data_IF_961466498145
#
_entry.id   IF_961466498145
#
_cell.length_a   1.000
_cell.length_b   1.000
_cell.length_c   1.000
_cell.angle_alpha   90.00
_cell.angle_beta   90.00
_cell.angle_gamma   90.00
#
_symmetry.space_group_name_H-M   'P 1'
#
loop_
_entity.id
_entity.type
_entity.pdbx_description
1 polymer ?
#
# COMPACT_ATOMS: atom_id res chain seq x y z
N UNK A 1 36.79 -27.78 -42.44
CA UNK A 1 37.01 -28.37 -41.59
C UNK A 1 36.32 -27.82 -40.23
N UNK A 2 34.76 -28.35 -40.91
CA UNK A 2 34.36 -29.73 -39.66
C UNK A 2 33.86 -29.17 -38.20
N UNK A 3 32.50 -29.11 -37.72
CA UNK A 3 31.69 -28.42 -36.57
C UNK A 3 31.60 -30.03 -35.85
N UNK A 4 31.61 -30.03 -34.56
CA UNK A 4 30.63 -30.32 -34.33
C UNK A 4 29.99 -29.70 -33.23
N UNK A 5 28.79 -29.36 -32.60
CA UNK A 5 26.98 -29.86 -33.23
C UNK A 5 26.86 -30.77 -31.59
N UNK A 6 25.71 -30.20 -31.19
CA UNK A 6 24.39 -29.97 -30.43
C UNK A 6 24.16 -31.32 -29.69
N UNK A 7 23.48 -31.12 -28.29
CA UNK A 7 22.43 -32.15 -27.90
C UNK A 7 22.75 -32.44 -26.72
N UNK A 8 21.69 -31.50 -26.03
CA UNK A 8 21.00 -32.65 -24.63
C UNK A 8 19.53 -31.99 -24.39
N UNK A 9 18.60 -33.20 -25.28
CA UNK A 9 17.27 -33.60 -25.43
C UNK A 9 16.72 -33.60 -24.18
N UNK A 10 15.86 -33.27 -23.58
CA UNK A 10 15.11 -33.72 -22.79
C UNK A 10 14.31 -35.02 -23.33
N UNK A 11 14.76 -36.08 -22.24
CA UNK A 11 13.45 -37.29 -22.71
C UNK A 11 12.80 -37.14 -21.26
N UNK A 12 11.39 -37.43 -21.26
CA UNK A 12 10.14 -38.07 -20.78
C UNK A 12 10.09 -38.64 -19.54
N UNK A 13 9.35 -38.63 -18.14
CA UNK A 13 8.68 -39.30 -17.39
C UNK A 13 7.70 -40.11 -17.67
N UNK A 14 8.45 -41.47 -17.98
CA UNK A 14 7.48 -42.55 -18.54
C UNK A 14 6.55 -43.08 -16.76
N UNK A 15 5.43 -43.16 -17.42
CA UNK A 15 4.12 -43.91 -16.30
C UNK A 15 4.33 -44.92 -16.58
N UNK A 16 4.42 -45.54 -15.52
CA UNK A 16 4.35 -47.65 -14.98
C UNK A 16 2.83 -47.78 -14.75
N UNK A 17 2.61 -48.77 -15.54
CA UNK A 17 1.16 -49.47 -15.43
C UNK A 17 1.01 -50.80 -14.00
N UNK A 18 -0.05 -50.45 -13.64
CA UNK A 18 -0.95 -51.66 -13.16
C UNK A 18 -0.06 -52.81 -12.39
N UNK A 19 -0.39 -53.70 -11.52
CA UNK A 19 -0.72 -55.05 -11.38
C UNK A 19 -1.14 -55.39 -9.92
N UNK A 20 -2.39 -55.46 -9.36
CA UNK A 20 -3.35 -56.37 -9.21
C UNK A 20 -3.44 -57.22 -7.84
N UNK A 21 -3.63 -57.53 -6.99
CA UNK A 21 -4.48 -58.62 -5.95
C UNK A 21 -5.61 -58.10 -4.64
N UNK A 22 -6.35 -58.30 -5.10
CA UNK A 22 -7.82 -59.09 -4.48
C UNK A 22 -7.21 -59.67 -3.15
N UNK A 23 -7.50 -59.12 -2.31
CA UNK A 23 -8.05 -59.65 -0.66
C UNK A 23 -9.69 -59.80 -0.15
N UNK A 24 -10.26 -60.67 -0.59
CA UNK A 24 -11.76 -60.98 0.22
C UNK A 24 -11.30 -60.95 1.11
N UNK A 25 -12.44 -60.14 2.51
CA UNK A 25 -12.76 -60.39 3.51
C UNK A 25 -14.08 -60.34 3.89
N UNK A 26 -14.77 -61.60 4.59
CA UNK A 26 -16.21 -62.11 4.84
C UNK A 26 -16.84 -60.91 4.96
N UNK A 27 -18.25 -60.67 4.72
CA UNK A 27 -18.96 -59.94 6.03
C UNK A 27 -19.38 -61.51 6.89
N UNK A 28 -19.23 -61.11 8.21
CA UNK A 28 -20.03 -61.91 9.38
C UNK A 28 -21.16 -60.51 9.55
N UNK A 29 -22.52 -61.24 9.35
CA UNK A 29 -23.91 -60.79 9.97
C UNK A 29 -23.96 -61.51 11.15
N UNK A 30 -24.49 -60.73 12.06
CA UNK A 30 -25.22 -61.29 13.32
C UNK A 30 -25.30 -60.28 14.34
N UNK A 31 -26.33 -59.71 15.01
CA UNK A 31 -27.72 -59.49 14.87
C UNK A 31 -28.59 -58.52 15.39
N UNK A 32 -30.26 -57.99 15.34
CA UNK A 32 -30.90 -57.35 15.79
C UNK A 32 -31.18 -57.56 17.24
N UNK A 33 -30.71 -56.24 17.91
CA UNK A 33 -31.89 -56.21 19.34
C UNK A 33 -31.84 -55.01 19.48
N UNK A 34 -33.70 -54.83 19.77
CA UNK A 34 -34.58 -53.43 20.16
C UNK A 34 -33.72 -52.76 21.29
N UNK A 35 -34.03 -51.55 21.04
CA UNK A 35 -34.35 -50.17 22.19
C UNK A 35 -34.16 -50.61 24.06
N UNK A 36 -33.47 -49.46 24.15
CA UNK A 36 -33.47 -49.11 25.65
C UNK A 36 -33.28 -47.78 25.02
N UNK A 37 -33.87 -46.36 25.40
CA UNK A 37 -34.28 -45.06 25.32
C UNK A 37 -33.24 -44.65 26.77
N UNK A 38 -31.92 -44.32 26.21
CA UNK A 38 -31.42 -43.40 27.56
C UNK A 38 -31.83 -42.08 27.81
N UNK A 39 -32.16 -42.12 28.80
CA UNK A 39 -32.86 -41.03 29.16
C UNK A 39 -31.74 -40.04 29.25
N UNK A 40 -32.21 -38.92 28.70
CA UNK A 40 -31.05 -37.33 28.77
C UNK A 40 -30.05 -37.20 29.93
N UNK A 41 -29.17 -37.78 30.03
CA UNK A 41 -28.24 -37.17 31.10
C UNK A 41 -28.24 -35.61 31.56
N UNK A 42 -28.38 -35.19 32.85
CA UNK A 42 -28.36 -34.16 33.10
C UNK A 42 -27.35 -33.21 32.82
N UNK A 43 -27.23 -32.06 32.21
CA UNK A 43 -26.94 -31.16 31.60
C UNK A 43 -25.94 -30.72 33.36
N UNK A 44 -24.29 -30.66 32.51
CA UNK A 44 -23.55 -30.05 33.63
C UNK A 44 -24.12 -28.85 34.51
N UNK A 45 -24.41 -28.72 35.29
CA UNK A 45 -24.35 -27.61 36.00
C UNK A 45 -22.91 -26.62 35.82
N UNK A 46 -23.25 -25.12 35.23
CA UNK A 46 -22.00 -24.44 34.85
C UNK A 46 -21.09 -24.34 35.92
N UNK A 47 -20.08 -24.83 35.95
CA UNK A 47 -18.80 -24.87 36.61
C UNK A 47 -19.06 -23.58 37.33
N UNK A 48 -18.84 -23.92 38.76
CA UNK A 48 -18.96 -22.33 39.73
C UNK A 48 -16.96 -21.70 39.08
N UNK A 49 -17.30 -20.96 38.66
CA UNK A 49 -15.72 -20.58 38.38
C UNK A 49 -14.90 -20.18 39.31
N UNK A 50 -14.49 -20.57 39.56
CA UNK A 50 -13.08 -20.52 40.75
C UNK A 50 -12.69 -18.70 41.24
N UNK A 51 -13.42 -18.08 41.84
CA UNK A 51 -12.81 -16.56 42.03
C UNK A 51 -11.41 -16.23 42.05
N UNK A 52 -10.94 -16.86 42.39
CA UNK A 52 -9.09 -17.10 41.85
C UNK A 52 -8.15 -16.78 40.73
N UNK A 53 -9.05 -16.89 40.06
CA UNK A 53 -8.95 -17.43 38.51
C UNK A 53 -9.26 -15.89 37.24
N UNK A 54 -10.24 -15.09 38.25
CA UNK A 54 -10.43 -14.07 37.69
C UNK A 54 -9.40 -12.91 37.51
N UNK A 55 -9.11 -12.43 36.85
CA UNK A 55 -7.97 -11.35 36.73
C UNK A 55 -9.11 -9.95 36.21
N UNK A 56 -9.42 -8.94 37.07
CA UNK A 56 -10.02 -8.03 36.80
C UNK A 56 -9.00 -6.73 35.62
N UNK A 57 -7.72 -6.53 36.58
CA UNK A 57 -6.43 -5.94 36.12
C UNK A 57 -6.27 -6.08 34.81
N UNK A 58 -6.51 -7.51 34.65
CA UNK A 58 -6.02 -7.48 32.60
C UNK A 58 -7.28 -7.69 31.88
N UNK A 59 -8.63 -7.37 32.44
CA UNK A 59 -9.57 -6.70 31.52
C UNK A 59 -9.52 -5.54 31.09
N UNK A 60 -8.46 -4.55 31.91
CA UNK A 60 -8.81 -3.04 32.06
C UNK A 60 -7.68 -3.11 31.09
N UNK A 61 -5.89 -3.47 31.45
CA UNK A 61 -5.28 -3.17 30.89
C UNK A 61 -5.20 -3.58 29.52
N UNK A 62 -6.20 -4.65 28.95
CA UNK A 62 -6.91 -5.18 27.49
C UNK A 62 -7.36 -4.23 26.61
N UNK A 63 -8.35 -3.57 27.87
CA UNK A 63 -9.46 -2.53 27.15
C UNK A 63 -8.54 -1.11 27.23
N UNK A 64 -7.45 -0.75 28.08
CA UNK A 64 -6.82 0.56 27.49
C UNK A 64 -5.70 0.10 26.21
N UNK A 65 -5.16 -1.09 26.57
CA UNK A 65 -3.97 -1.37 25.56
C UNK A 65 -4.98 -1.10 23.71
N UNK A 66 -5.98 -1.77 23.99
CA UNK A 66 -7.13 -1.86 22.78
C UNK A 66 -8.08 -0.69 22.44
N UNK A 67 -7.62 0.27 22.95
CA UNK A 67 -8.78 1.46 22.43
C UNK A 67 -10.22 1.49 23.35
N UNK A 68 -10.40 0.73 24.28
CA UNK A 68 -11.86 0.28 24.62
C UNK A 68 -12.60 -0.81 24.00
N UNK A 69 -11.74 -1.69 23.14
CA UNK A 69 -12.33 -2.52 22.11
C UNK A 69 -11.36 -4.16 22.97
N UNK A 70 -12.56 -5.45 23.15
CA UNK A 70 -12.25 -6.14 23.97
C UNK A 70 -12.74 -7.56 23.00
N UNK A 71 -12.18 -8.66 22.80
CA UNK A 71 -12.80 -9.90 22.03
C UNK A 71 -13.04 -10.57 23.27
N UNK A 72 -14.45 -11.00 22.69
CA UNK A 72 -15.17 -12.90 23.79
C UNK A 72 -13.25 -13.75 24.51
N UNK A 73 -12.91 -14.18 23.30
CA UNK A 73 -11.57 -14.87 23.64
C UNK A 73 -10.83 -14.74 24.60
N UNK A 74 -10.65 -12.95 24.79
CA UNK A 74 -9.38 -12.75 26.01
C UNK A 74 -10.35 -12.24 27.03
N UNK A 75 -11.69 -12.32 27.49
CA UNK A 75 -12.41 -12.28 28.50
C UNK A 75 -12.66 -13.45 28.81
N UNK A 76 -12.56 -14.91 28.13
CA UNK A 76 -12.86 -16.06 28.64
C UNK A 76 -11.10 -16.63 29.43
N UNK A 77 -10.45 -16.42 28.34
CA UNK A 77 -8.78 -16.24 28.77
C UNK A 77 -8.42 -15.64 30.24
N UNK A 78 -9.31 -14.13 30.31
CA UNK A 78 -9.05 -13.43 31.70
C UNK A 78 -9.73 -14.78 33.01
N UNK A 79 -10.49 -16.00 32.31
CA UNK A 79 -11.30 -16.49 33.52
C UNK A 79 -12.95 -15.86 33.78
N UNK A 80 -13.53 -14.99 33.00
CA UNK A 80 -14.44 -14.34 33.21
C UNK A 80 -15.86 -15.53 32.04
N UNK A 81 -17.14 -15.85 32.40
CA UNK A 81 -17.51 -16.26 31.70
C UNK A 81 -18.56 -15.26 30.72
N UNK A 82 -19.33 -16.07 29.91
CA UNK A 82 -19.87 -15.70 29.27
C UNK A 82 -21.82 -14.66 29.98
N UNK A 83 -21.82 -15.57 31.01
CA UNK A 83 -22.78 -14.91 31.98
C UNK A 83 -22.02 -13.20 32.98
N UNK A 84 -21.03 -12.76 32.66
CA UNK A 84 -20.05 -11.81 32.86
C UNK A 84 -20.14 -11.20 31.94
N UNK A 85 -20.10 -11.45 30.42
CA UNK A 85 -20.27 -10.46 29.07
C UNK A 85 -21.52 -10.19 29.44
N UNK A 86 -22.37 -10.97 29.36
CA UNK A 86 -23.84 -10.26 29.44
C UNK A 86 -24.21 -9.26 30.58
N UNK A 87 -23.84 -9.41 31.89
CA UNK A 87 -24.02 -8.27 32.35
C UNK A 87 -23.44 -6.73 32.36
N UNK A 88 -22.18 -7.08 31.43
CA UNK A 88 -21.81 -5.83 31.22
C UNK A 88 -22.46 -5.43 30.09
N UNK A 89 -22.98 -5.92 29.05
CA UNK A 89 -23.89 -5.55 27.96
C UNK A 89 -25.14 -5.14 28.34
N UNK A 90 -25.81 -6.09 29.39
CA UNK A 90 -27.28 -5.24 29.95
C UNK A 90 -27.31 -3.74 30.62
N UNK A 91 -25.95 -3.88 31.65
CA UNK A 91 -25.37 -2.58 32.03
C UNK A 91 -25.37 -1.67 31.54
N UNK A 92 -25.17 -1.62 29.73
CA UNK A 92 -24.69 -0.74 29.27
C UNK A 92 -23.21 -0.12 29.47
N UNK A 93 -22.56 -0.91 30.29
CA UNK A 93 -21.31 -1.03 30.38
C UNK A 93 -20.60 -1.24 29.05
N UNK A 94 -20.93 -2.27 28.44
CA UNK A 94 -20.36 -2.68 27.06
C UNK A 94 -21.55 -2.54 26.23
N UNK A 95 -21.23 -2.53 24.99
CA UNK A 95 -21.61 -2.63 23.08
C UNK A 95 -20.87 -3.79 22.25
N UNK A 96 -21.88 -4.79 22.00
CA UNK A 96 -21.92 -5.21 21.12
C UNK A 96 -21.32 -4.56 20.03
N UNK A 97 -20.04 -5.12 18.74
CA UNK A 97 -19.89 -4.29 17.63
C UNK A 97 -20.35 -5.61 16.49
N UNK A 98 -19.52 -6.48 16.22
CA UNK A 98 -19.47 -7.70 15.90
C UNK A 98 -19.97 -8.94 16.66
N UNK A 99 -19.93 -10.01 16.28
CA UNK A 99 -20.30 -10.89 16.81
C UNK A 99 -18.66 -11.61 17.69
N UNK A 100 -19.11 -11.62 18.92
CA UNK A 100 -17.93 -11.64 19.98
C UNK A 100 -16.64 -10.74 20.16
N UNK A 101 -17.01 -9.33 19.44
CA UNK A 101 -15.97 -8.14 19.86
C UNK A 101 -17.13 -7.08 20.50
N UNK A 102 -16.52 -6.50 21.66
CA UNK A 102 -17.69 -6.02 22.29
C UNK A 102 -16.55 -4.01 22.14
N UNK A 103 -17.20 -2.81 22.64
CA UNK A 103 -16.63 -2.15 22.51
C UNK A 103 -16.75 -1.65 24.42
N UNK A 104 -16.31 -0.69 25.17
CA UNK A 104 -16.78 -0.46 26.70
C UNK A 104 -17.42 0.84 27.17
N UNK A 105 -18.30 1.80 25.80
CA UNK A 105 -19.21 2.47 25.61
C UNK A 105 -20.11 1.88 24.78
N UNK A 106 -21.07 3.48 24.73
CA UNK A 106 -22.21 3.16 23.85
C UNK A 106 -22.53 4.16 22.25
N UNK A 107 -21.99 4.88 22.69
CA UNK A 107 -21.58 5.83 21.77
C UNK A 107 -21.03 5.36 20.17
N UNK A 108 -20.52 6.50 19.64
CA UNK A 108 -20.16 5.64 17.71
C UNK A 108 -18.70 5.66 18.27
N UNK A 109 -18.05 4.37 16.98
CA UNK A 109 -16.96 3.92 17.26
C UNK A 109 -15.86 5.41 16.51
N UNK A 110 -14.82 4.95 17.23
CA UNK A 110 -13.57 6.26 16.82
C UNK A 110 -12.91 5.54 15.49
N UNK A 111 -11.91 5.92 15.00
CA UNK A 111 -11.86 5.17 13.58
C UNK A 111 -10.55 4.32 14.11
N UNK A 112 -9.69 4.55 15.20
CA UNK A 112 -9.25 3.41 15.73
C UNK A 112 -10.24 2.36 15.91
N UNK A 113 -11.21 2.76 17.16
CA UNK A 113 -12.20 1.33 17.31
C UNK A 113 -12.08 0.71 16.10
N UNK A 114 -12.17 0.84 14.80
CA UNK A 114 -12.84 0.19 13.91
C UNK A 114 -11.79 -0.50 13.18
N UNK A 115 -10.87 0.07 13.68
CA UNK A 115 -9.61 -0.85 13.01
C UNK A 115 -9.27 -2.08 14.00
N UNK A 116 -9.02 -1.17 15.25
CA UNK A 116 -9.39 -2.59 16.59
C UNK A 116 -10.04 -3.81 15.97
N UNK A 117 -12.03 -3.07 16.20
CA UNK A 117 -12.72 -4.41 15.68
C UNK A 117 -12.20 -5.18 14.18
N UNK A 118 -11.75 -4.32 13.11
CA UNK A 118 -11.66 -5.30 12.34
C UNK A 118 -10.11 -6.13 12.74
N UNK A 119 -9.33 -5.82 13.32
CA UNK A 119 -8.01 -6.92 13.46
C UNK A 119 -8.73 -8.00 13.87
N UNK A 120 -9.60 -8.15 15.26
CA UNK A 120 -10.07 -8.79 16.75
C UNK A 120 -10.97 -10.07 15.98
N UNK A 121 -11.39 -9.55 14.99
CA UNK A 121 -12.85 -10.00 14.37
C UNK A 121 -12.37 -11.30 13.02
N UNK A 122 -10.77 -10.76 12.97
CA UNK A 122 -10.29 -11.53 12.13
C UNK A 122 -9.32 -12.08 12.67
N UNK A 123 -8.94 -11.74 13.28
CA UNK A 123 -7.15 -12.44 14.52
C UNK A 123 -7.37 -13.91 14.36
N UNK A 124 -5.87 -14.27 14.45
CA UNK A 124 -4.80 -13.13 13.92
C UNK A 124 -4.60 -12.47 12.93
N UNK A 125 -4.58 -11.31 12.62
CA UNK A 125 -4.69 -10.48 11.92
C UNK A 125 -4.26 -9.19 11.93
N UNK A 126 -3.66 -8.06 11.18
CA UNK A 126 -2.66 -6.87 11.24
C UNK A 126 -3.83 -6.19 10.18
N UNK A 127 -3.59 -5.02 10.33
CA UNK A 127 -3.15 -3.96 9.49
C UNK A 127 -2.76 -3.68 8.37
N UNK A 128 -3.16 -3.41 7.16
CA UNK A 128 -2.32 -3.60 5.82
C UNK A 128 -1.98 -2.10 5.16
N UNK A 129 -1.41 -2.45 3.70
CA UNK A 129 -1.88 -1.99 2.67
C UNK A 129 -1.50 -0.01 3.00
N UNK A 130 -2.46 0.68 2.95
CA UNK A 130 -3.33 2.35 3.90
C UNK A 130 -3.12 2.35 5.09
N UNK A 131 -3.87 1.09 5.45
CA UNK A 131 -4.24 1.07 6.99
C UNK A 131 -3.48 0.61 7.51
N UNK A 132 -1.81 0.25 7.22
CA UNK A 132 -0.77 0.05 7.97
C UNK A 132 0.27 1.41 7.71
N UNK A 133 -0.23 2.08 6.90
CA UNK A 133 0.36 3.62 6.52
C UNK A 133 0.23 4.64 7.52
N UNK A 134 -1.22 4.25 7.30
CA UNK A 134 -1.90 5.88 8.06
C UNK A 134 -1.48 5.84 9.67
N UNK A 135 -1.99 7.43 9.48
CA UNK A 135 -1.39 7.70 11.05
C UNK A 135 -2.39 8.60 11.77
N UNK A 136 -2.13 8.93 12.85
CA UNK A 136 -3.38 9.12 14.21
C UNK A 136 -4.72 9.13 13.29
N UNK A 137 -5.12 10.22 13.42
CA UNK A 137 -6.79 9.96 13.08
C UNK A 137 -7.44 9.49 11.82
N UNK A 138 -6.25 9.35 10.61
CA UNK A 138 -6.67 8.44 9.56
C UNK A 138 -6.53 6.65 10.07
N UNK A 139 -6.07 6.43 11.09
CA UNK A 139 -6.03 5.31 11.46
C UNK A 139 -7.49 4.32 11.51
N UNK A 140 -7.76 3.29 10.72
CA UNK A 140 -9.43 2.85 10.35
C UNK A 140 -10.52 3.79 9.52
N UNK A 141 -9.79 4.67 8.97
CA UNK A 141 -10.37 4.62 7.69
C UNK A 141 -10.88 4.14 6.99
N UNK A 142 -12.63 4.15 6.14
CA UNK A 142 -12.54 2.99 5.51
C UNK A 142 -12.51 3.32 4.25
N UNK A 143 -11.69 2.26 3.42
CA UNK A 143 -11.75 1.04 3.67
C UNK A 143 -10.57 0.32 4.45
N UNK A 144 -11.20 -0.54 5.44
CA UNK A 144 -9.98 -1.14 6.49
C UNK A 144 -9.46 -2.04 5.95
N UNK A 145 -7.71 -1.78 5.49
CA UNK A 145 -7.14 -3.04 4.41
C UNK A 145 -6.57 -3.83 5.89
N UNK A 146 -6.80 -5.35 6.10
CA UNK A 146 -6.17 -6.18 6.82
C UNK A 146 -5.33 -7.16 6.08
N UNK A 147 -4.63 -7.90 6.76
CA UNK A 147 -4.27 -9.28 6.67
C UNK A 147 -4.18 -9.96 7.35
N UNK A 148 -4.59 -11.29 6.51
CA UNK A 148 -4.47 -12.89 7.32
C UNK A 148 -3.37 -14.06 6.83
N UNK A 149 -3.60 -15.00 7.61
CA UNK A 149 -2.43 -16.21 7.06
C UNK A 149 -3.14 -16.47 5.59
N UNK A 150 -2.34 -16.74 4.44
CA UNK A 150 -2.72 -17.11 3.41
C UNK A 150 -3.74 -18.36 3.25
N UNK A 151 -3.55 -19.60 4.62
CA UNK A 151 -4.76 -20.96 4.75
C UNK A 151 -5.89 -20.22 5.11
N UNK A 152 -5.85 -19.34 6.17
CA UNK A 152 -6.96 -18.72 6.68
C UNK A 152 -8.30 -18.73 5.89
N UNK A 153 -9.59 -18.99 6.35
CA UNK A 153 -10.80 -17.94 5.44
C UNK A 153 -11.41 -17.37 6.51
N UNK A 154 -11.22 -15.95 6.00
CA UNK A 154 -12.08 -15.20 6.88
C UNK A 154 -13.68 -14.68 5.87
N UNK A 155 -15.05 -14.52 7.04
CA UNK A 155 -15.82 -13.99 6.52
C UNK A 155 -15.80 -13.13 5.84
N UNK A 156 -16.28 -12.14 4.72
CA UNK A 156 -16.29 -11.15 4.17
C UNK A 156 -17.59 -9.74 5.21
N UNK A 157 -16.37 -8.71 5.35
CA UNK A 157 -17.53 -7.72 6.30
C UNK A 157 -17.64 -6.40 5.21
N UNK A 158 -18.48 -6.02 5.13
CA UNK A 158 -18.67 -4.58 4.62
C UNK A 158 -17.24 -3.61 5.53
N UNK A 159 -17.06 -2.27 5.12
CA UNK A 159 -15.83 -1.68 5.33
C UNK A 159 -14.61 -2.50 5.40
N UNK A 160 -14.65 -3.39 5.19
CA UNK A 160 -13.21 -4.46 5.58
C UNK A 160 -12.60 -5.09 3.99
N UNK A 161 -11.55 -5.21 3.88
CA UNK A 161 -10.67 -5.43 3.00
C UNK A 161 -9.71 -6.87 3.57
N UNK A 162 -9.98 -8.03 3.18
CA UNK A 162 -9.17 -8.99 3.80
C UNK A 162 -7.75 -9.23 2.61
N UNK A 163 -6.88 -9.03 3.03
CA UNK A 163 -5.42 -9.35 2.25
C UNK A 163 -5.08 -10.85 3.02
N UNK A 164 -4.48 -11.82 2.28
CA UNK A 164 -3.93 -13.12 1.94
C UNK A 164 -2.22 -13.25 2.03
N UNK A 165 -2.04 -13.10 3.44
CA UNK A 165 -0.45 -13.20 3.04
C UNK A 165 0.63 -14.14 3.74
N UNK A 166 1.74 -14.56 2.96
CA UNK A 166 2.46 -15.31 4.02
C UNK A 166 3.57 -15.15 4.72
N UNK A 167 4.33 -15.66 5.83
CA UNK A 167 5.24 -15.12 6.29
C UNK A 167 5.36 -13.93 7.24
N UNK A 168 3.44 -14.09 8.24
CA UNK A 168 3.42 -12.84 8.51
C UNK A 168 4.39 -12.53 10.08
N UNK A 169 4.34 -13.60 11.05
CA UNK A 169 5.50 -13.50 12.15
C UNK A 169 6.79 -12.38 11.46
N UNK A 170 7.26 -12.65 10.30
CA UNK A 170 8.26 -11.26 10.12
C UNK A 170 7.93 -9.53 9.59
N UNK A 171 6.56 -9.82 8.79
CA UNK A 171 6.09 -8.94 8.37
C UNK A 171 5.44 -8.04 8.47
N UNK A 172 5.00 -8.61 10.05
CA UNK A 172 3.72 -7.58 11.08
C UNK A 172 4.72 -7.50 12.55
N UNK A 173 4.62 -5.79 12.88
CA UNK A 173 5.22 -5.64 13.86
C UNK A 173 3.73 -6.27 15.14
N UNK A 174 3.59 -6.78 15.40
CA UNK A 174 2.56 -7.52 16.10
C UNK A 174 2.79 -6.84 17.78
N UNK A 175 3.71 -6.05 17.96
CA UNK A 175 3.78 -5.54 20.01
C UNK A 175 3.16 -3.56 19.34
N UNK A 176 2.76 -3.36 17.85
CA UNK A 176 2.25 -3.00 17.88
C UNK A 176 0.68 -2.67 18.15
N UNK A 177 0.08 -1.52 18.13
CA UNK A 177 -1.37 -1.08 18.71
C UNK A 177 -2.30 -0.59 17.54
N UNK A 178 -3.19 -0.87 16.97
CA UNK A 178 -3.45 -2.53 16.93
C UNK A 178 -1.87 -2.58 16.30
N UNK A 179 -1.72 -3.97 15.67
CA UNK A 179 -0.81 -4.96 14.85
C UNK A 179 -1.04 -4.57 13.69
N UNK A 180 0.04 -4.12 12.98
CA UNK A 180 0.20 -3.61 11.42
C UNK A 180 0.94 -4.17 10.77
N UNK A 181 1.48 -4.52 9.55
CA UNK A 181 2.43 -4.75 8.51
C UNK A 181 3.31 -3.61 8.56
N UNK A 182 4.54 -3.72 8.67
CA UNK A 182 5.61 -3.16 9.47
C UNK A 182 5.83 -1.94 7.80
N UNK A 183 5.93 -0.81 7.63
CA UNK A 183 5.46 0.45 6.89
C UNK A 183 5.87 -0.27 5.46
N UNK A 184 7.96 -0.79 5.53
CA UNK A 184 8.16 -1.24 4.37
C UNK A 184 7.60 -2.09 3.27
N UNK A 185 6.81 -2.85 4.50
CA UNK A 185 6.06 -4.01 3.35
C UNK A 185 4.86 -3.58 3.33
N UNK A 186 4.16 -2.86 4.01
CA UNK A 186 3.10 -2.04 3.66
C UNK A 186 2.64 -1.39 2.62
N UNK A 187 3.90 -0.19 2.25
CA UNK A 187 4.22 0.87 1.32
C UNK A 187 4.34 -0.30 -0.12
N UNK A 188 5.24 -1.58 -0.03
CA UNK A 188 5.03 -2.09 -1.43
C UNK A 188 4.12 -2.88 -1.67
N UNK A 189 3.36 -3.51 -0.96
CA UNK A 189 2.00 -3.80 -0.80
C UNK A 189 0.88 -2.22 -1.67
N UNK A 190 0.77 -1.62 -1.16
CA UNK A 190 0.14 -0.75 -2.11
C UNK A 190 0.63 -0.47 -3.08
N UNK A 191 2.10 -0.02 -3.55
CA UNK A 191 2.19 0.05 -4.81
C UNK A 191 2.19 -1.44 -5.87
N UNK A 192 2.46 -1.97 -5.33
CA UNK A 192 1.94 -3.41 -6.05
C UNK A 192 0.42 -3.37 -6.87
N UNK A 193 -0.53 -2.89 -6.02
CA UNK A 193 -1.67 -2.87 -6.14
C UNK A 193 -2.04 -1.27 -6.60
N UNK A 194 -1.23 -0.58 -7.44
CA UNK A 194 -1.43 1.05 -7.44
C UNK A 194 -1.59 0.53 -9.23
N UNK A 195 -3.16 1.27 -9.21
CA UNK A 195 -3.65 1.13 -10.71
C UNK A 195 -3.35 2.25 -11.72
N UNK A 196 -2.17 3.07 -11.81
CA UNK A 196 -1.53 3.98 -11.99
C UNK A 196 0.26 3.74 -12.17
N UNK A 197 1.08 4.10 -12.84
CA UNK A 197 2.62 4.37 -12.71
C UNK A 197 2.68 5.53 -11.92
N UNK A 198 1.80 6.62 -12.17
CA UNK A 198 2.03 7.59 -10.96
C UNK A 198 1.84 7.40 -9.30
N UNK A 199 0.81 6.55 -9.44
CA UNK A 199 0.03 6.13 -7.94
C UNK A 199 1.05 5.27 -7.58
N UNK A 200 1.98 4.55 -8.00
CA UNK A 200 2.99 3.89 -7.59
C UNK A 200 4.07 4.76 -7.32
N UNK A 201 4.47 5.69 -8.07
CA UNK A 201 5.67 6.40 -7.74
C UNK A 201 5.32 7.36 -6.53
N UNK A 202 4.04 8.23 -6.54
CA UNK A 202 3.36 8.24 -5.72
C UNK A 202 3.80 7.77 -4.07
N UNK A 203 2.95 6.68 -3.57
CA UNK A 203 3.36 6.02 -3.21
C UNK A 203 4.71 5.81 -2.17
N UNK A 204 5.91 5.69 -3.64
CA UNK A 204 7.11 5.32 -3.01
C UNK A 204 7.90 6.29 -2.60
N UNK A 205 7.73 7.52 -3.38
CA UNK A 205 8.57 8.86 -2.81
C UNK A 205 7.84 9.83 -1.89
N UNK A 206 6.51 9.83 -1.64
CA UNK A 206 5.92 10.37 -0.47
C UNK A 206 6.56 9.91 0.87
N UNK A 207 6.73 8.41 1.51
CA UNK A 207 7.06 8.23 2.30
C UNK A 207 8.41 8.08 2.52
N UNK A 208 9.27 8.47 1.52
CA UNK A 208 10.48 8.85 1.98
C UNK A 208 10.76 10.23 1.73
N UNK A 209 9.71 10.99 1.10
CA UNK A 209 9.62 12.44 1.70
C UNK A 209 9.39 13.06 2.49
N UNK A 210 8.44 12.49 3.07
CA UNK A 210 7.76 12.56 4.27
C UNK A 210 8.83 12.21 5.37
N UNK A 211 9.96 11.58 5.47
CA UNK A 211 11.05 10.71 6.38
C UNK A 211 10.37 9.61 7.51
N UNK A 212 9.76 9.12 6.87
CA UNK A 212 9.28 7.98 7.48
C UNK A 212 9.52 6.38 6.92
N UNK A 213 10.28 6.68 6.33
CA UNK A 213 11.74 5.62 5.83
C UNK A 213 12.27 6.06 4.75
N UNK A 214 13.50 4.89 4.52
CA UNK A 214 14.50 5.63 3.02
C UNK A 214 14.10 4.92 2.44
N UNK A 215 14.73 5.41 0.93
CA UNK A 215 15.23 4.40 -0.46
C UNK A 215 15.52 3.14 0.10
N UNK A 216 17.00 2.60 0.73
CA UNK A 216 17.29 1.94 0.95
C UNK A 216 16.70 1.13 1.42
N UNK A 217 15.69 1.40 2.39
CA UNK A 217 14.93 0.20 3.56
C UNK A 217 14.10 -0.56 2.98
N UNK A 218 13.39 0.29 2.15
CA UNK A 218 12.55 -0.32 0.53
C UNK A 218 13.35 -0.89 -0.01
N UNK A 219 14.21 -0.77 -0.62
CA UNK A 219 14.94 -1.61 -1.31
C UNK A 219 14.99 -2.90 -0.74
N UNK A 220 15.81 -2.70 0.64
CA UNK A 220 16.18 -3.88 1.60
C UNK A 220 14.70 -5.04 2.01
N UNK A 221 13.26 -3.92 1.80
CA UNK A 221 12.21 -4.79 1.96
C UNK A 221 12.15 -5.69 0.78
N UNK A 222 11.89 -4.80 -0.18
CA UNK A 222 11.87 -5.52 -1.98
C UNK A 222 12.55 -6.59 -2.28
N UNK A 223 13.99 -6.69 -1.73
CA UNK A 223 14.45 -8.16 -1.87
C UNK A 223 14.41 -9.13 -1.19
N UNK A 224 13.54 -9.17 -0.27
CA UNK A 224 13.18 -9.80 0.90
C UNK A 224 11.45 -10.37 0.04
N UNK A 225 11.15 -9.68 -0.68
CA UNK A 225 9.92 -10.55 -1.76
C UNK A 225 10.21 -11.57 -2.76
N UNK A 226 9.67 -12.27 -2.75
CA UNK A 226 9.66 -12.96 -3.98
C UNK A 226 9.05 -12.96 -5.14
N UNK A 227 7.09 -12.25 -5.13
CA UNK A 227 6.70 -11.71 -5.85
C UNK A 227 6.79 -10.21 -5.55
N UNK A 228 6.74 -9.18 -6.87
CA UNK A 228 6.87 -7.70 -6.88
C UNK A 228 5.86 -7.65 -8.50
N UNK A 229 5.01 -7.09 -9.32
CA UNK A 229 4.51 -6.48 -9.80
C UNK A 229 5.73 -5.13 -10.38
N UNK A 230 5.61 -5.41 -11.65
CA UNK A 230 6.77 -4.09 -11.95
C UNK A 230 8.20 -4.08 -11.39
N UNK A 231 8.83 -4.66 -11.06
CA UNK A 231 9.96 -4.95 -10.33
C UNK A 231 10.90 -4.05 -10.14
N UNK A 232 11.31 -4.27 -11.58
CA UNK A 232 12.19 -3.76 -12.49
C UNK A 232 12.74 -1.81 -12.54
N UNK A 233 10.75 -1.28 -12.59
CA UNK A 233 10.14 -0.03 -12.45
C UNK A 233 10.19 0.22 -11.28
N UNK A 234 9.98 -0.68 -10.03
CA UNK A 234 9.61 -0.11 -8.65
C UNK A 234 11.52 -0.37 -8.29
N UNK A 235 12.45 -0.81 -8.60
CA UNK A 235 13.86 -0.88 -8.29
C UNK A 235 14.16 0.77 -8.82
N UNK A 236 14.07 0.98 -10.18
CA UNK A 236 14.61 2.40 -10.98
C UNK A 236 14.21 3.75 -9.63
N UNK A 237 12.94 3.51 -9.85
CA UNK A 237 12.15 4.25 -8.97
C UNK A 237 12.68 4.56 -7.21
N UNK A 238 12.74 3.63 -7.11
CA UNK A 238 13.57 3.82 -5.54
C UNK A 238 14.97 4.04 -5.71
N UNK A 239 15.74 3.40 -6.33
CA UNK A 239 17.01 4.30 -6.76
C UNK A 239 17.44 5.72 -7.19
N UNK A 240 16.68 6.35 -7.79
CA UNK A 240 16.07 7.65 -8.34
C UNK A 240 15.98 8.30 -6.94
N UNK A 241 14.71 7.83 -6.26
CA UNK A 241 14.35 8.44 -5.21
C UNK A 241 15.66 8.43 -4.14
N UNK A 242 16.76 7.60 -3.97
CA UNK A 242 17.80 7.27 -2.62
C UNK A 242 18.81 8.44 -3.13
N UNK A 243 19.86 8.48 -5.06
CA UNK A 243 20.35 9.19 -5.50
C UNK A 243 19.89 10.51 -6.02
N UNK A 244 18.87 11.19 -5.18
CA UNK A 244 18.48 12.49 -5.35
C UNK A 244 18.44 12.86 -6.65
N UNK A 245 18.51 11.81 -7.95
CA UNK A 245 18.53 12.41 -9.11
C UNK A 245 16.92 12.18 -9.42
N UNK A 246 16.58 13.52 -10.09
CA UNK A 246 15.48 13.17 -10.97
C UNK A 246 15.30 12.78 -11.79
N UNK A 247 15.89 11.75 -12.25
CA UNK A 247 16.05 10.76 -13.61
C UNK A 247 15.48 10.06 -13.98
N UNK A 248 13.93 9.59 -14.03
CA UNK A 248 13.31 9.04 -13.98
C UNK A 248 12.21 9.97 -13.85
N UNK A 249 11.94 10.62 -13.78
CA UNK A 249 11.26 12.78 -13.98
C UNK A 249 11.31 13.01 -15.18
N UNK A 250 12.72 13.05 -15.42
CA UNK A 250 13.32 13.43 -16.55
C UNK A 250 13.41 12.55 -17.64
N UNK A 251 13.66 11.52 -17.17
CA UNK A 251 13.59 10.69 -18.56
C UNK A 251 11.78 10.62 -18.84
N UNK A 252 10.99 10.18 -17.66
CA UNK A 252 9.68 10.65 -18.21
C UNK A 252 9.40 12.02 -18.94
N UNK A 253 10.07 12.94 -18.54
CA UNK A 253 9.58 14.36 -19.57
C UNK A 253 10.49 13.88 -20.88
N UNK A 254 11.57 13.37 -21.19
CA UNK A 254 12.28 13.07 -22.46
C UNK A 254 11.73 12.26 -22.84
N UNK A 255 11.11 11.46 -22.56
CA UNK A 255 10.68 10.50 -23.94
C UNK A 255 9.04 10.65 -23.86
N UNK A 256 8.27 11.16 -22.98
CA UNK A 256 7.03 10.97 -23.12
C UNK A 256 6.37 12.57 -23.41
N UNK A 257 7.35 13.57 -23.15
CA UNK A 257 7.00 14.72 -23.68
C UNK A 257 7.46 15.37 -24.71
N UNK A 258 9.01 14.70 -24.47
CA UNK A 258 9.90 15.87 -24.95
C UNK A 258 10.12 15.30 -26.62
N UNK A 259 10.49 14.02 -26.56
CA UNK A 259 10.62 13.32 -27.71
C UNK A 259 9.53 12.51 -28.47
N UNK A 260 8.58 12.32 -27.65
CA UNK A 260 6.84 11.67 -28.37
C UNK A 260 6.04 13.43 -29.35
N UNK A 261 6.72 14.41 -28.51
CA UNK A 261 5.58 15.23 -29.37
C UNK A 261 6.80 16.54 -29.61
N UNK A 262 8.01 16.02 -30.54
CA UNK A 262 9.14 16.92 -31.30
C UNK A 262 9.17 18.19 -30.71
N UNK A 263 9.01 18.25 -29.35
CA UNK A 263 9.51 19.67 -28.48
C UNK A 263 11.22 19.72 -28.91
N UNK A 264 11.82 21.26 -29.12
CA UNK A 264 12.97 21.39 -29.44
C UNK A 264 13.82 20.38 -28.24
N UNK A 265 15.32 20.23 -28.08
CA UNK A 265 16.49 19.68 -27.53
C UNK A 265 16.75 20.96 -26.90
N UNK A 266 16.19 20.65 -25.24
CA UNK A 266 16.65 21.57 -24.24
C UNK A 266 18.00 20.94 -23.65
N UNK A 267 18.98 22.81 -23.01
CA UNK A 267 19.76 22.12 -22.70
C UNK A 267 19.62 20.94 -20.63
N UNK A 268 20.17 20.21 -20.32
CA UNK A 268 20.31 19.82 -19.53
C UNK A 268 21.20 20.20 -18.60
N UNK A 269 20.40 19.82 -16.94
CA UNK A 269 21.68 20.51 -16.11
C UNK A 269 22.17 21.72 -16.18
N UNK A 270 21.87 22.99 -16.81
CA UNK A 270 22.10 24.25 -17.28
C UNK A 270 22.87 24.72 -15.62
N UNK A 271 23.75 25.13 -15.34
CA UNK A 271 24.61 26.10 -14.43
C UNK A 271 23.73 27.06 -14.25
N UNK A 272 23.14 27.77 -13.19
CA UNK A 272 22.37 28.79 -12.51
C UNK A 272 22.73 30.14 -13.07
N UNK A 273 22.87 31.04 -14.32
CA UNK A 273 23.60 32.17 -14.97
C UNK A 273 23.25 33.05 -13.85
N UNK A 274 22.16 33.15 -12.83
CA UNK A 274 21.37 34.43 -12.12
C UNK A 274 20.82 33.72 -11.00
N UNK A 275 21.37 34.26 -10.09
CA UNK A 275 20.40 33.66 -8.63
C UNK A 275 21.46 33.11 -7.44
N UNK A 276 21.07 31.95 -7.10
CA UNK A 276 22.27 31.16 -6.12
C UNK A 276 22.60 29.85 -6.87
N UNK A 277 23.59 29.26 -6.80
CA UNK A 277 24.33 28.74 -7.69
C UNK A 277 23.79 27.28 -7.35
N UNK A 278 23.00 26.68 -9.00
CA UNK A 278 22.57 25.67 -8.71
C UNK A 278 22.67 24.73 -10.09
N UNK A 279 21.79 23.81 -10.16
CA UNK A 279 21.58 23.04 -11.44
C UNK A 279 19.92 23.61 -12.17
N UNK A 280 19.45 23.51 -13.02
CA UNK A 280 18.55 23.94 -13.86
C UNK A 280 18.21 22.43 -14.40
N UNK A 281 16.92 21.58 -14.48
CA UNK A 281 16.95 20.29 -15.11
C UNK A 281 16.50 20.35 -16.44
N UNK A 282 16.13 21.31 -16.85
CA UNK A 282 15.61 21.28 -18.14
C UNK A 282 15.30 23.28 -18.48
N UNK A 283 16.50 22.99 -19.87
CA UNK A 283 16.35 24.89 -19.73
C UNK A 283 16.18 24.68 -21.50
N UNK A 284 15.62 25.79 -21.97
CA UNK A 284 15.36 26.28 -23.38
C UNK A 284 15.48 28.22 -23.35
N UNK A 285 17.15 27.52 -23.82
CA UNK A 285 18.22 28.54 -23.77
C UNK A 285 17.59 29.91 -24.54
N UNK A 286 17.28 29.27 -25.88
CA UNK A 286 16.64 29.75 -26.86
C UNK A 286 15.42 30.85 -26.98
N UNK A 287 14.56 30.34 -26.06
CA UNK A 287 13.48 30.46 -25.15
C UNK A 287 13.51 30.89 -23.81
N UNK A 288 13.95 31.34 -23.45
CA UNK A 288 14.43 31.68 -21.91
C UNK A 288 12.93 30.91 -21.01
N UNK A 289 12.97 29.81 -21.43
CA UNK A 289 11.78 29.00 -20.81
C UNK A 289 12.92 27.73 -19.91
N UNK A 290 12.62 27.78 -18.25
CA UNK A 290 13.22 26.74 -17.30
C UNK A 290 11.74 25.71 -17.29
N UNK A 291 12.32 24.36 -17.05
CA UNK A 291 11.28 23.66 -16.91
C UNK A 291 11.83 22.53 -15.55
N UNK A 292 11.79 22.69 -14.26
CA UNK A 292 12.42 22.50 -13.05
C UNK A 292 11.23 21.14 -13.12
N UNK A 293 11.99 19.90 -13.02
CA UNK A 293 11.36 18.80 -12.58
C UNK A 293 11.28 18.56 -11.06
N UNK A 294 9.94 19.17 -10.48
CA UNK A 294 9.72 18.46 -9.13
C UNK A 294 9.60 17.46 -8.44
N UNK A 295 10.61 16.13 -8.70
CA UNK A 295 10.23 15.28 -8.00
C UNK A 295 9.32 15.04 -6.37
N UNK A 296 9.72 16.16 -6.02
CA UNK A 296 8.89 16.51 -4.46
C UNK A 296 7.40 16.34 -4.69
N UNK A 297 6.35 15.79 -4.43
CA UNK A 297 4.95 16.14 -4.42
C UNK A 297 5.18 16.66 -2.87
N UNK A 298 5.08 17.85 -2.69
CA UNK A 298 4.42 18.71 -1.39
C UNK A 298 4.64 18.58 -0.23
N UNK A 299 6.00 18.37 0.07
CA UNK A 299 6.07 18.11 1.54
C UNK A 299 7.53 18.85 1.54
N UNK A 300 8.22 20.16 1.06
CA UNK A 300 8.94 20.88 1.28
C UNK A 300 8.42 21.77 2.93
N UNK A 301 8.42 21.55 4.03
CA UNK A 301 8.52 22.75 5.18
C UNK A 301 7.93 24.51 4.68
N UNK A 302 7.23 25.30 5.60
CA UNK A 302 7.15 26.42 4.90
C UNK A 302 7.89 26.92 4.43
N UNK A 303 10.11 26.93 4.97
CA UNK A 303 11.08 27.74 4.90
C UNK A 303 11.25 27.31 3.41
N UNK A 304 11.11 26.03 3.17
CA UNK A 304 12.05 25.50 1.99
C UNK A 304 10.68 25.90 0.38
N UNK A 305 9.72 26.12 0.81
CA UNK A 305 8.45 26.50 -0.18
C UNK A 305 8.98 27.93 -0.39
N UNK A 306 9.19 28.93 0.18
CA UNK A 306 9.16 30.08 0.57
C UNK A 306 10.62 30.35 -0.10
N UNK A 307 11.81 29.95 0.07
CA UNK A 307 12.75 29.76 -0.37
C UNK A 307 12.77 29.17 -2.05
N UNK A 308 11.88 28.64 -2.17
CA UNK A 308 11.81 28.21 -3.58
C UNK A 308 10.62 29.54 -4.57
N UNK A 309 9.89 30.14 -3.85
CA UNK A 309 8.85 30.91 -4.48
C UNK A 309 9.47 31.99 -4.66
N UNK A 310 10.65 32.48 -3.94
CA UNK A 310 11.52 33.74 -3.60
C UNK A 310 12.77 33.71 -5.29
N UNK A 311 13.13 32.03 -5.29
CA UNK A 311 13.79 32.08 -6.80
C UNK A 311 13.14 32.24 -7.67
N UNK A 312 11.58 31.28 -7.52
CA UNK A 312 11.03 31.73 -8.94
C UNK A 312 10.69 33.04 -9.49
N UNK A 313 10.64 34.13 -8.33
CA UNK A 313 10.27 35.65 -8.31
C UNK A 313 11.68 36.00 -8.83
N UNK A 314 12.62 35.67 -8.54
CA UNK A 314 14.29 36.23 -8.62
C UNK A 314 14.31 36.07 -10.36
N UNK A 315 14.36 34.65 -10.67
CA UNK A 315 14.09 34.24 -11.92
C UNK A 315 13.39 34.94 -12.92
N UNK A 316 11.92 35.36 -12.85
CA UNK A 316 10.87 36.54 -13.37
C UNK A 316 11.53 37.87 -13.16
N UNK A 317 12.23 38.03 -12.44
CA UNK A 317 13.06 39.60 -12.31
C UNK A 317 14.41 39.70 -12.87
N UNK A 318 14.42 38.79 -12.67
CA UNK A 318 16.53 39.53 -12.80
C UNK A 318 16.85 38.60 -14.50
N UNK A 319 16.31 37.46 -14.80
CA UNK A 319 16.60 37.15 -16.00
C UNK A 319 15.65 37.14 -17.33
N UNK A 320 14.52 37.37 -17.16
CA UNK A 320 13.11 37.57 -17.78
C UNK A 320 13.23 35.96 -18.49
N UNK A 321 13.39 35.25 -17.86
CA UNK A 321 13.12 33.68 -17.70
C UNK A 321 11.70 33.10 -17.38
N UNK A 322 11.33 32.65 -17.90
CA UNK A 322 10.14 31.63 -17.24
C UNK A 322 10.40 30.56 -16.67
N UNK A 323 10.07 30.42 -15.39
CA UNK A 323 10.64 28.99 -15.15
C UNK A 323 8.77 28.04 -14.62
N UNK A 324 8.83 27.65 -15.16
CA UNK A 324 7.78 26.36 -14.92
C UNK A 324 7.63 25.02 -14.01
N UNK A 325 7.54 24.56 -12.95
CA UNK A 325 8.09 23.23 -12.35
C UNK A 325 6.28 22.06 -12.83
N UNK A 326 6.99 21.10 -13.10
CA UNK A 326 6.18 19.82 -13.19
C UNK A 326 6.69 18.80 -12.51
N UNK A 327 5.34 18.15 -11.81
CA UNK A 327 5.42 17.36 -11.14
C UNK A 327 5.38 15.87 -11.47
N UNK A 328 5.41 14.48 -11.04
CA UNK A 328 4.88 13.11 -11.50
C UNK A 328 3.47 12.64 -12.43
N UNK A 329 2.41 13.78 -12.05
CA UNK A 329 1.37 13.50 -12.72
C UNK A 329 1.60 14.47 -14.16
N UNK A 330 2.00 15.65 -14.18
CA UNK A 330 2.15 16.16 -15.37
C UNK A 330 2.76 15.31 -16.24
N UNK A 331 3.88 14.29 -16.05
CA UNK A 331 5.03 13.63 -16.82
C UNK A 331 4.37 12.49 -17.23
N UNK A 332 3.44 12.00 -16.15
CA UNK A 332 3.02 10.29 -16.26
C UNK A 332 1.55 10.47 -16.63
N UNK A 333 0.60 11.03 -16.03
CA UNK A 333 -0.75 10.57 -16.22
C UNK A 333 -1.25 11.49 -17.23
N UNK A 334 -0.77 12.70 -17.86
CA UNK A 334 -0.94 13.66 -18.58
C UNK A 334 0.38 13.98 -19.54
N UNK A 335 0.87 13.13 -20.09
CA UNK A 335 1.87 13.92 -20.56
C UNK A 335 1.73 14.39 -21.99
N UNK A 336 1.02 14.40 -22.34
CA UNK A 336 0.41 15.07 -24.08
C UNK A 336 -0.14 16.23 -23.55
N UNK A 337 -0.72 16.27 -23.07
CA UNK A 337 -1.56 17.95 -22.15
C UNK A 337 -0.46 18.93 -21.41
N UNK A 338 0.52 18.17 -21.18
CA UNK A 338 1.59 18.87 -20.39
C UNK A 338 2.57 19.58 -21.87
N UNK A 339 2.76 18.60 -22.86
CA UNK A 339 3.45 18.77 -24.33
C UNK A 339 3.05 19.71 -24.57
N UNK A 340 1.36 20.00 -24.74
CA UNK A 340 1.14 20.93 -26.03
C UNK A 340 1.18 22.52 -24.84
N UNK A 341 1.19 22.36 -23.27
CA UNK A 341 1.20 23.78 -22.80
C UNK A 341 2.44 24.09 -22.87
N UNK A 342 3.45 23.21 -22.76
CA UNK A 342 5.05 23.37 -22.87
C UNK A 342 5.58 24.28 -24.67
N UNK A 343 4.83 23.51 -25.37
CA UNK A 343 4.85 23.92 -26.68
C UNK A 343 4.07 25.28 -27.01
N UNK A 344 3.32 25.67 -25.97
CA UNK A 344 2.29 27.02 -26.01
C UNK A 344 3.14 28.13 -25.57
N UNK A 345 4.01 27.53 -24.39
CA UNK A 345 5.04 28.47 -23.83
C UNK A 345 6.39 29.24 -24.55
N UNK A 346 6.85 27.60 -25.29
CA UNK A 346 7.65 27.54 -26.66
C UNK A 346 7.60 28.77 -27.65
N UNK A 347 6.20 28.26 -28.21
CA UNK A 347 5.53 29.40 -29.29
C UNK A 347 5.14 30.84 -29.10
N UNK A 348 4.92 31.12 -27.86
CA UNK A 348 5.16 32.52 -27.35
C UNK A 348 6.44 33.40 -27.18
N UNK A 349 7.33 32.56 -26.64
CA UNK A 349 8.67 32.83 -27.08
C UNK A 349 9.37 32.68 -28.16
N UNK A 350 8.86 32.57 -29.70
CA UNK A 350 9.20 32.41 -31.05
C UNK A 350 9.72 31.01 -31.40
N UNK A 351 9.19 29.81 -30.62
CA UNK A 351 9.88 28.77 -31.48
C UNK A 351 8.81 28.52 -32.67
N UNK A 352 9.08 28.50 -33.62
CA UNK A 352 8.81 28.20 -35.39
C UNK A 352 8.06 26.82 -35.44
N UNK A 353 8.43 25.73 -34.55
CA UNK A 353 7.75 24.57 -34.46
C UNK A 353 6.57 24.08 -34.29
N UNK A 354 6.11 23.08 -34.36
CA UNK A 354 4.86 22.28 -34.26
C UNK A 354 4.77 21.38 -33.89
N UNK A 355 4.15 21.62 -32.56
CA UNK A 355 3.62 20.00 -31.44
C UNK A 355 3.61 18.67 -32.36
N UNK A 356 3.84 17.65 -32.20
CA UNK A 356 3.83 16.42 -32.69
C UNK A 356 3.05 15.69 -32.03
N UNK A 357 1.93 14.80 -32.42
CA UNK A 357 1.21 14.25 -31.79
C UNK A 357 1.75 12.76 -31.72
N UNK A 358 1.82 12.33 -30.74
CA UNK A 358 2.04 10.99 -30.63
C UNK A 358 1.01 9.70 -30.14
N UNK A 359 1.17 8.63 -30.65
CA UNK A 359 0.06 7.66 -30.94
C UNK A 359 -1.12 7.58 -29.45
N UNK A 360 -0.70 7.86 -28.32
CA UNK A 360 -1.45 8.31 -27.02
C UNK A 360 -1.81 9.39 -27.09
N UNK A 361 -1.88 10.49 -28.30
CA UNK A 361 -2.89 11.89 -28.12
C UNK A 361 -3.99 11.36 -27.92
N UNK A 362 -5.18 11.81 -27.01
CA UNK A 362 -6.70 12.13 -27.13
C UNK A 362 -7.02 12.75 -27.90
N UNK A 363 -7.98 11.80 -28.93
CA UNK A 363 -9.02 12.98 -30.27
C UNK A 363 -9.33 14.13 -29.92
N UNK A 364 -9.87 14.55 -28.67
CA UNK A 364 -10.32 15.66 -28.50
C UNK A 364 -9.38 16.74 -27.86
N UNK A 365 -9.15 18.28 -27.73
CA UNK A 365 -8.28 19.33 -27.40
C UNK A 365 -9.20 19.21 -26.07
N UNK A 366 -7.23 19.51 -25.55
CA UNK A 366 -7.20 19.86 -23.87
C UNK A 366 -8.05 20.35 -23.46
N UNK A 367 -8.76 20.69 -22.49
CA UNK A 367 -9.60 21.86 -21.69
C UNK A 367 -8.57 23.31 -21.46
N UNK A 368 -8.34 23.84 -22.41
CA UNK A 368 -7.71 25.47 -21.99
C UNK A 368 -6.56 25.62 -22.85
N UNK A 369 -6.29 24.42 -23.90
CA UNK A 369 -5.22 24.05 -25.18
C UNK A 369 -5.97 23.80 -26.05
N UNK A 370 -6.65 25.05 -27.20
CA UNK A 370 -6.98 24.87 -28.45
C UNK A 370 -5.39 24.57 -29.09
N UNK A 371 -5.43 23.36 -30.07
CA UNK A 371 -4.93 23.36 -30.64
C UNK A 371 -4.72 23.87 -32.03
#
# INVERSE_FOLDING_TARGET
>A
MVAPGYGTTCEPVRVCPQITERGVVQRLREPTLLSMTALPTPRPSPERIDPERTDPELIDAVLEEQDGVIARRRVIEAGFSAPYIRRKVRRREWAAVSAGIYVNHTGPLTASERAWVAVLDAYPAALSHRSAIAVGDAIGTEPIHIVVDRKRRVRRRPGVVVHYGTRLDERVAWHLRPPRVRLEEAVLDVAADASSTTSLIACLADVVSARRTTADRLLGALQRRPRMPSREYVVGVLCDVRDGTCSVLEHGYLTKIERAHGLPAPVRQAPTAVGRKGFRDVEYEDFGLVVELDGRLGHDGPQARDRDLERDLDAAVDADQKTVRLGWGQVYDRPCATAAKIARALGKAGWPGTLTRCPDCPEAPYPGVDM
#
